data_IF_970875618090
#
_entry.id   IF_970875618090
#
_cell.length_a   1.000
_cell.length_b   1.000
_cell.length_c   1.000
_cell.angle_alpha   90.00
_cell.angle_beta   90.00
_cell.angle_gamma   90.00
#
_symmetry.space_group_name_H-M   'P 1'
#
loop_
_entity.id
_entity.type
_entity.pdbx_description
1 polymer ?
#
# COMPACT_ATOMS: atom_id res chain seq x y z
N UNK A 1 0.94 -0.82 14.11
CA UNK A 1 0.48 -0.96 12.56
C UNK A 1 0.32 -0.10 11.99
N UNK A 2 -0.19 1.23 11.60
CA UNK A 2 -0.65 2.34 11.04
C UNK A 2 1.53 2.27 10.98
N UNK A 3 1.76 3.00 9.58
CA UNK A 3 3.08 3.27 9.03
C UNK A 3 2.67 4.73 8.43
N UNK A 4 3.36 5.97 8.97
CA UNK A 4 2.91 7.14 8.37
C UNK A 4 4.72 7.06 7.61
N UNK A 5 4.43 7.41 6.37
CA UNK A 5 5.74 8.20 5.82
C UNK A 5 5.86 9.83 5.35
N UNK A 6 6.87 10.48 4.96
CA UNK A 6 7.04 11.75 4.75
C UNK A 6 7.79 11.36 3.50
N UNK A 7 8.06 12.54 2.18
CA UNK A 7 9.11 12.35 0.97
C UNK A 7 10.39 11.92 1.57
N UNK A 8 10.62 12.19 2.94
CA UNK A 8 12.11 12.57 3.50
C UNK A 8 12.53 10.92 3.97
N UNK A 9 11.63 10.06 4.11
CA UNK A 9 11.27 8.56 5.01
C UNK A 9 12.54 7.97 4.12
N UNK A 10 13.47 7.30 4.76
CA UNK A 10 14.08 6.70 3.60
C UNK A 10 13.62 5.32 4.16
N UNK A 11 13.93 4.63 2.65
CA UNK A 11 13.52 3.26 2.48
C UNK A 11 12.05 2.93 2.92
N UNK A 12 11.28 3.57 2.00
CA UNK A 12 9.48 3.12 2.05
C UNK A 12 9.47 1.93 1.60
N UNK A 13 9.74 1.90 -0.06
CA UNK A 13 9.88 0.62 -0.72
C UNK A 13 9.71 -0.78 -0.34
N UNK A 14 11.51 -0.74 0.82
CA UNK A 14 11.67 -1.67 1.75
C UNK A 14 10.24 -2.12 2.55
N UNK A 15 10.37 -0.91 3.14
CA UNK A 15 8.94 -1.15 4.34
C UNK A 15 7.51 -1.73 3.74
N UNK A 16 7.19 -1.25 2.58
CA UNK A 16 5.56 -1.93 2.12
C UNK A 16 5.93 -2.87 1.41
N UNK A 17 7.08 -3.03 0.84
CA UNK A 17 7.16 -4.60 0.34
C UNK A 17 7.22 -5.79 1.76
N UNK A 18 7.79 -5.28 2.28
CA UNK A 18 7.79 -6.00 3.84
C UNK A 18 6.46 -6.81 4.27
N UNK A 19 5.52 -5.47 3.85
CA UNK A 19 4.10 -5.53 4.62
C UNK A 19 3.53 -6.25 3.37
N UNK A 20 3.74 -6.22 2.35
CA UNK A 20 2.96 -6.67 1.11
C UNK A 20 3.20 -8.71 1.44
N UNK A 21 5.02 -8.70 1.44
CA UNK A 21 5.22 -10.12 1.73
C UNK A 21 4.23 -11.04 2.61
N UNK A 22 4.09 -10.09 4.06
CA UNK A 22 3.25 -10.63 4.66
C UNK A 22 1.84 -10.78 4.56
N UNK A 23 1.10 -9.85 3.61
CA UNK A 23 -0.64 -10.15 3.58
C UNK A 23 -0.45 -10.07 2.54
N UNK A 24 -0.12 -10.48 1.32
CA UNK A 24 -0.09 -11.30 0.33
C UNK A 24 -1.10 -12.05 -0.16
N UNK A 25 -0.88 -13.69 0.39
CA UNK A 25 -1.56 -14.51 0.58
C UNK A 25 -2.27 -14.70 1.79
N UNK A 26 -2.63 -13.68 2.67
CA UNK A 26 -2.98 -13.44 4.20
C UNK A 26 -4.76 -13.77 4.10
N UNK A 27 -5.65 -14.54 3.02
CA UNK A 27 -6.36 -14.39 2.98
C UNK A 27 -7.80 -13.92 4.79
N UNK A 28 -7.04 -15.01 5.32
CA UNK A 28 -7.82 -15.16 6.63
C UNK A 28 -6.95 -14.99 8.11
N UNK A 29 -5.64 -14.26 7.57
CA UNK A 29 -4.92 -13.87 8.57
C UNK A 29 -5.40 -12.74 9.54
N UNK A 30 -4.54 -12.35 10.62
CA UNK A 30 -5.41 -11.23 11.21
C UNK A 30 -4.12 -10.69 11.33
N UNK A 31 -3.14 -10.33 10.69
CA UNK A 31 -2.30 -8.99 10.39
C UNK A 31 -3.07 -7.93 9.85
N UNK A 32 -3.00 -6.71 10.22
CA UNK A 32 -4.01 -5.33 9.54
C UNK A 32 -3.00 -4.41 9.52
N UNK A 33 -2.98 -3.75 8.63
CA UNK A 33 -1.77 -2.99 8.42
C UNK A 33 -2.27 -1.54 7.84
N UNK A 34 -2.15 0.17 8.25
CA UNK A 34 -2.64 1.03 7.50
C UNK A 34 -0.95 1.47 7.20
N UNK A 35 -1.46 2.13 5.73
CA UNK A 35 -0.05 2.92 4.88
C UNK A 35 -0.54 4.22 4.75
N UNK A 36 0.09 5.13 5.44
CA UNK A 36 -0.02 7.22 5.70
C UNK A 36 0.81 7.27 4.66
N UNK A 37 0.51 8.19 3.67
CA UNK A 37 1.38 9.21 3.35
C UNK A 37 1.08 10.67 3.54
N UNK A 38 1.97 11.51 3.90
CA UNK A 38 1.91 12.83 4.38
C UNK A 38 1.98 13.65 2.99
N UNK A 39 1.65 14.37 3.03
CA UNK A 39 1.28 15.75 1.60
C UNK A 39 3.06 15.77 1.07
N UNK A 40 2.94 15.58 -0.27
CA UNK A 40 4.10 15.54 -1.03
C UNK A 40 4.39 14.80 -1.87
N UNK A 41 5.94 14.97 -2.88
CA UNK A 41 5.55 13.68 -3.74
C UNK A 41 6.57 12.29 -3.52
N UNK A 42 6.06 11.39 -3.87
CA UNK A 42 7.03 10.49 -4.25
C UNK A 42 7.41 9.47 -4.98
N UNK A 43 8.85 9.33 -5.37
CA UNK A 43 8.95 9.02 -6.78
C UNK A 43 9.79 7.63 -6.48
N UNK A 44 9.57 6.79 -7.88
CA UNK A 44 10.14 5.18 -7.79
C UNK A 44 9.34 4.35 -6.70
N UNK A 45 8.53 4.42 -6.85
CA UNK A 45 7.48 3.67 -5.40
C UNK A 45 6.20 2.49 -6.64
N UNK A 46 6.51 1.63 -5.80
CA UNK A 46 5.24 0.74 -6.06
C UNK A 46 5.07 -0.01 -4.86
N UNK A 47 3.75 0.35 -4.64
CA UNK A 47 2.83 0.18 -3.58
C UNK A 47 1.98 -1.31 -3.49
N UNK A 48 2.64 -2.35 -3.75
CA UNK A 48 1.52 -3.47 -3.73
C UNK A 48 0.81 -3.77 -2.50
N UNK A 49 -0.75 -3.94 -2.96
CA UNK A 49 -1.21 -3.69 -1.40
C UNK A 49 -2.03 -5.32 -1.01
N UNK A 50 -1.87 -5.79 -0.35
CA UNK A 50 -1.89 -7.28 -0.11
C UNK A 50 -3.44 -7.54 0.95
N UNK A 51 -3.64 -8.63 1.64
CA UNK A 51 -4.80 -8.31 2.06
C UNK A 51 -4.90 -7.70 3.49
N UNK A 52 -5.89 -7.37 3.95
CA UNK A 52 -6.21 -6.36 5.15
C UNK A 52 -5.00 -4.85 5.36
N UNK A 53 -4.95 -4.31 3.68
CA UNK A 53 -3.85 -3.20 3.80
C UNK A 53 -4.51 -2.19 3.38
N UNK A 54 -4.39 -1.44 4.24
CA UNK A 54 -4.95 0.43 3.60
C UNK A 54 -4.29 1.33 3.32
N UNK A 55 -4.10 2.04 2.30
CA UNK A 55 -3.47 3.05 1.84
C UNK A 55 -3.85 4.71 2.36
N UNK A 56 -3.76 5.24 2.28
CA UNK A 56 -4.18 6.98 2.34
C UNK A 56 -3.09 7.92 1.93
N UNK A 57 -3.85 9.14 1.16
CA UNK A 57 -2.56 10.67 1.70
C UNK A 57 -2.96 11.02 2.44
N UNK A 58 -2.37 11.90 3.28
CA UNK A 58 -2.96 12.61 4.50
C UNK A 58 -3.03 14.24 3.97
N UNK A 59 -3.20 14.12 2.98
CA UNK A 59 -3.58 16.05 2.01
C UNK A 59 -5.26 16.10 2.69
N UNK A 60 -5.29 17.09 2.29
CA UNK A 60 -6.93 17.49 2.09
C UNK A 60 -7.10 17.63 0.92
N UNK A 61 -6.50 17.13 0.15
CA UNK A 61 -7.01 17.14 -1.56
C UNK A 61 -6.57 15.70 -2.02
N UNK A 62 -6.60 14.90 -2.62
CA UNK A 62 -5.64 13.86 -3.37
C UNK A 62 -4.50 14.27 -4.04
N UNK A 63 -4.29 15.67 -4.81
CA UNK A 63 -3.28 16.27 -5.35
C UNK A 63 -2.15 16.53 -4.18
N UNK A 64 -2.32 16.59 -3.03
CA UNK A 64 -1.37 17.18 -2.47
C UNK A 64 -0.78 15.74 -1.90
N UNK A 65 -1.43 14.46 -2.10
CA UNK A 65 0.12 13.57 -1.52
C UNK A 65 0.28 12.69 -3.54
N UNK A 66 1.34 13.23 -4.22
CA UNK A 66 1.30 12.41 -5.28
C UNK A 66 2.64 11.27 -5.48
N UNK A 67 1.90 10.48 -6.12
CA UNK A 67 2.85 9.04 -6.49
C UNK A 67 2.98 8.91 -7.82
N UNK A 68 4.53 9.67 -8.34
CA UNK A 68 5.05 9.16 -9.36
C UNK A 68 5.82 7.87 -9.27
N UNK A 69 4.86 6.62 -9.90
CA UNK A 69 4.54 5.41 -9.69
C UNK A 69 3.11 4.95 -9.81
N UNK A 70 3.21 3.91 -9.03
CA UNK A 70 2.04 3.10 -8.93
C UNK A 70 1.70 2.36 -7.46
N UNK A 71 0.65 2.59 -7.39
CA UNK A 71 -0.41 1.64 -5.87
C UNK A 71 -1.25 0.37 -6.46
N UNK A 72 -0.89 -0.75 -6.79
CA UNK A 72 -0.84 -1.76 -7.26
C UNK A 72 -1.62 -2.88 -6.25
N UNK A 73 -3.06 -3.36 -6.69
CA UNK A 73 -3.51 -4.73 -6.60
C UNK A 73 -3.24 -5.84 -8.00
N UNK A 74 -2.39 -7.12 -7.61
CA UNK A 74 -1.86 -8.05 -8.75
C UNK A 74 -2.89 -9.58 -8.50
N UNK A 75 -2.96 -10.46 -9.02
CA UNK A 75 -3.19 -11.86 -8.63
C UNK A 75 -2.11 -13.23 -8.64
N UNK A 76 -0.48 -12.21 -8.84
CA UNK A 76 0.27 -13.45 -8.75
C UNK A 76 -0.04 -14.68 -7.75
N UNK A 77 -0.24 -14.33 -6.51
CA UNK A 77 -0.51 -15.03 -5.03
C UNK A 77 -1.45 -15.96 -5.79
N UNK A 78 -2.34 -16.32 -6.55
CA UNK A 78 -3.62 -16.87 -6.76
C UNK A 78 -3.36 -17.03 -8.61
N UNK A 79 -2.23 -17.45 -8.98
CA UNK A 79 -1.94 -17.65 -9.99
C UNK A 79 -2.67 -16.68 -11.52
N UNK A 80 -2.96 -15.43 -10.59
CA UNK A 80 -3.29 -14.51 -12.24
C UNK A 80 -4.65 -14.54 -11.83
N UNK A 81 -6.02 -15.32 -10.56
CA UNK A 81 -7.05 -15.08 -10.71
C UNK A 81 -7.42 -14.40 -9.38
N UNK A 82 -7.85 -13.55 -10.15
CA UNK A 82 -8.69 -11.70 -9.36
C UNK A 82 -9.71 -12.00 -7.98
N UNK A 83 -10.46 -13.62 -8.49
CA UNK A 83 -11.04 -13.35 -7.37
C UNK A 83 -12.05 -13.27 -6.63
N UNK A 84 -10.71 -13.44 -5.47
CA UNK A 84 -10.21 -13.19 -4.34
C UNK A 84 -9.58 -12.18 -3.52
N UNK A 85 -9.41 -11.44 -4.21
CA UNK A 85 -8.53 -10.15 -4.02
C UNK A 85 -9.47 -9.06 -3.46
N UNK A 86 -9.71 -9.50 -2.06
CA UNK A 86 -10.74 -8.97 -1.01
C UNK A 86 -9.76 -8.01 0.02
N UNK A 87 -10.74 -7.05 1.00
CA UNK A 87 -10.20 -6.68 2.02
C UNK A 87 -9.07 -5.54 1.78
N UNK A 88 -8.89 -4.88 1.51
CA UNK A 88 -7.93 -3.53 1.11
C UNK A 88 -8.89 -2.03 0.65
N UNK A 89 -8.06 -0.95 0.73
CA UNK A 89 -8.23 -0.08 0.39
C UNK A 89 -6.94 0.54 -0.55
N UNK A 90 -7.81 2.23 -1.03
CA UNK A 90 -6.99 3.44 -1.61
C UNK A 90 -7.53 4.76 -1.13
N UNK A 91 -7.41 5.34 -1.30
CA UNK A 91 -7.60 6.64 -0.46
C UNK A 91 -7.01 7.76 -0.74
N UNK A 92 -8.19 9.36 -0.98
CA UNK A 92 -7.39 10.47 -0.78
C UNK A 92 -5.99 10.76 -1.83
#
# INVERSE_FOLDING_TARGET
NVKVFDPSTPNIQGQVDSIFQQQESAQFGDGRYQLLFKPGTYNNLNVQLGFYTSISGLGLKPDDTNFNGDVTVDAGWFNGNATQNFWRSAEN
#
